data_IF_755702673219
#
_entry.id   IF_755702673219
#
_cell.length_a   1.000
_cell.length_b   1.000
_cell.length_c   1.000
_cell.angle_alpha   90.00
_cell.angle_beta   90.00
_cell.angle_gamma   90.00
#
_symmetry.space_group_name_H-M   'P 1'
#
loop_
_entity.id
_entity.type
_entity.pdbx_description
1 polymer ?
#
# COMPACT_ATOMS: atom_id res chain seq x y z
N UNK A 1 24.34 -59.15 -45.73
CA UNK A 1 22.30 -59.43 -45.33
C UNK A 1 22.17 -58.11 -43.74
N UNK A 2 21.46 -57.96 -43.75
CA UNK A 2 21.24 -56.63 -42.73
C UNK A 2 21.20 -55.65 -42.78
N UNK A 3 21.21 -54.39 -43.20
CA UNK A 3 20.62 -52.70 -42.67
C UNK A 3 20.30 -53.11 -41.14
N UNK A 4 20.75 -52.22 -40.55
CA UNK A 4 20.22 -51.16 -39.10
C UNK A 4 20.93 -49.75 -39.15
N UNK A 5 20.12 -49.06 -40.01
CA UNK A 5 20.55 -47.43 -39.57
C UNK A 5 19.79 -47.29 -38.37
N UNK A 6 20.29 -47.07 -36.69
CA UNK A 6 19.98 -46.29 -35.58
C UNK A 6 20.45 -45.12 -35.59
N UNK A 7 19.58 -43.96 -35.78
CA UNK A 7 19.55 -42.35 -35.75
C UNK A 7 19.97 -42.32 -34.47
N UNK A 8 20.99 -42.09 -34.07
CA UNK A 8 21.35 -41.22 -32.87
C UNK A 8 20.64 -39.41 -32.85
N UNK A 9 19.35 -39.64 -32.31
CA UNK A 9 18.57 -38.36 -32.46
C UNK A 9 19.41 -37.81 -30.94
N UNK A 10 20.80 -36.87 -31.39
CA UNK A 10 21.15 -35.97 -30.63
C UNK A 10 19.76 -34.95 -30.54
N UNK A 11 19.28 -34.85 -29.60
CA UNK A 11 18.24 -34.05 -29.05
C UNK A 11 18.96 -32.87 -27.92
N UNK A 12 19.39 -32.25 -28.52
CA UNK A 12 19.90 -31.17 -28.20
C UNK A 12 19.25 -30.28 -27.33
N UNK A 13 19.17 -30.92 -25.97
CA UNK A 13 18.51 -29.94 -25.16
C UNK A 13 19.09 -28.77 -24.91
N UNK A 14 18.74 -27.95 -25.69
CA UNK A 14 19.09 -26.18 -25.09
C UNK A 14 18.15 -26.05 -23.75
N UNK A 15 19.51 -26.24 -22.73
CA UNK A 15 19.43 -25.14 -21.92
C UNK A 15 19.42 -23.98 -21.58
N UNK A 16 18.29 -23.44 -22.33
CA UNK A 16 18.02 -22.21 -22.26
C UNK A 16 18.17 -22.00 -21.02
N UNK A 17 19.27 -21.55 -20.13
CA UNK A 17 19.41 -21.11 -18.57
C UNK A 17 18.42 -19.97 -18.33
N UNK A 18 17.46 -19.88 -17.71
CA UNK A 18 16.90 -19.13 -16.95
C UNK A 18 18.06 -18.43 -16.17
N UNK A 19 18.78 -17.30 -16.73
CA UNK A 19 19.38 -16.24 -16.00
C UNK A 19 18.65 -15.49 -15.29
N UNK A 20 19.02 -16.10 -13.94
CA UNK A 20 18.12 -16.00 -12.65
C UNK A 20 17.38 -14.40 -12.94
N UNK A 21 15.66 -14.75 -12.37
CA UNK A 21 15.13 -13.48 -11.95
C UNK A 21 15.55 -12.42 -11.86
N UNK A 22 15.46 -11.40 -12.58
CA UNK A 22 16.76 -10.17 -12.30
C UNK A 22 15.85 -9.76 -10.44
N UNK A 23 16.93 -9.20 -9.77
CA UNK A 23 17.25 -8.58 -8.39
C UNK A 23 15.70 -8.18 -8.44
N UNK A 24 14.93 -8.58 -7.11
CA UNK A 24 13.28 -8.15 -6.99
C UNK A 24 13.61 -6.59 -6.09
N UNK A 25 13.17 -6.08 -7.27
CA UNK A 25 12.86 -4.12 -7.20
C UNK A 25 12.94 -4.11 -5.96
N UNK A 26 13.74 -3.24 -5.33
CA UNK A 26 13.93 -2.42 -4.27
C UNK A 26 12.57 -2.08 -3.76
N UNK A 27 12.19 -2.32 -2.72
CA UNK A 27 10.96 -1.71 -2.23
C UNK A 27 11.38 -0.11 -2.07
N UNK A 28 11.16 0.92 -2.30
CA UNK A 28 11.33 2.38 -2.41
C UNK A 28 10.33 2.19 -0.82
N UNK A 29 11.88 2.90 -0.12
CA UNK A 29 10.97 3.47 1.20
C UNK A 29 10.49 4.72 1.52
N UNK A 30 8.69 4.42 1.17
CA UNK A 30 8.52 5.98 1.27
C UNK A 30 8.65 6.03 2.91
N UNK A 31 8.91 7.22 3.65
CA UNK A 31 9.05 7.89 4.87
C UNK A 31 7.99 8.86 4.79
N UNK A 32 8.34 9.78 4.17
CA UNK A 32 7.56 11.10 4.33
C UNK A 32 6.32 11.40 2.88
N UNK A 33 5.30 11.95 3.56
CA UNK A 33 3.83 11.85 2.90
C UNK A 33 4.64 12.55 1.39
N UNK A 34 4.76 13.73 1.74
CA UNK A 34 5.67 14.62 0.28
C UNK A 34 6.55 13.55 -0.68
N UNK A 35 6.73 12.00 -0.37
CA UNK A 35 7.64 11.46 -1.14
C UNK A 35 6.45 11.01 -2.26
N UNK A 36 5.27 10.91 -1.64
CA UNK A 36 4.38 10.21 -2.62
C UNK A 36 3.66 11.04 -3.57
N UNK A 37 3.97 10.47 -4.62
CA UNK A 37 3.42 11.13 -5.57
C UNK A 37 1.65 10.98 -6.05
N UNK A 38 1.20 12.25 -6.37
CA UNK A 38 -0.17 11.87 -6.88
C UNK A 38 -0.62 11.46 -7.42
N UNK A 39 -0.08 11.10 -8.89
CA UNK A 39 -0.32 10.34 -9.50
C UNK A 39 -0.61 8.61 -9.52
N UNK A 40 0.46 8.79 -8.09
CA UNK A 40 0.16 7.00 -7.83
C UNK A 40 -0.88 6.82 -7.32
N UNK A 41 -1.45 7.74 -6.30
CA UNK A 41 -2.32 7.46 -5.27
C UNK A 41 -3.76 8.24 -5.91
N UNK A 42 -3.97 9.43 -6.81
CA UNK A 42 -4.87 9.70 -7.51
C UNK A 42 -6.42 8.83 -8.31
N UNK A 43 -5.74 7.52 -8.71
CA UNK A 43 -6.32 7.21 -9.60
C UNK A 43 -7.24 6.17 -8.90
N UNK A 44 -7.06 5.99 -7.46
CA UNK A 44 -8.02 5.18 -6.30
C UNK A 44 -9.21 5.77 -5.56
N UNK A 45 -9.61 7.25 -6.19
CA UNK A 45 -10.24 7.63 -5.74
C UNK A 45 -11.57 7.29 -5.88
N UNK A 46 -12.47 7.59 -4.73
CA UNK A 46 -14.22 6.70 -4.65
C UNK A 46 -13.47 5.18 -4.44
N UNK A 47 -12.86 4.59 -4.19
CA UNK A 47 -12.53 2.99 -3.96
C UNK A 47 -13.29 3.11 -2.80
N UNK A 48 -13.52 1.59 -2.11
CA UNK A 48 -14.42 0.73 -0.84
C UNK A 48 -13.40 0.01 -0.18
N UNK A 49 -13.90 -0.13 1.47
CA UNK A 49 -12.72 -0.91 1.88
C UNK A 49 -13.16 -2.36 1.47
N UNK A 50 -13.75 -2.93 0.53
CA UNK A 50 -13.78 -4.15 -0.25
C UNK A 50 -12.80 -4.56 -1.38
N UNK A 51 -12.45 -3.62 -1.85
CA UNK A 51 -11.81 -3.60 -2.75
C UNK A 51 -10.10 -3.68 -2.16
N UNK A 52 -9.59 -4.80 -1.99
CA UNK A 52 -8.76 -5.49 -1.38
C UNK A 52 -7.36 -4.99 -2.47
N UNK A 53 -7.50 -4.95 -4.01
CA UNK A 53 -6.58 -3.97 -4.87
C UNK A 53 -6.31 -2.79 -4.72
N UNK A 54 -7.44 -2.18 -4.51
CA UNK A 54 -7.10 -0.78 -4.16
C UNK A 54 -6.62 -0.74 -3.03
N UNK A 55 -6.87 -0.98 -1.70
CA UNK A 55 -6.51 -0.62 -1.12
C UNK A 55 -5.19 -1.41 -0.34
N UNK A 56 -4.82 -2.54 -0.63
CA UNK A 56 -2.99 -2.80 -1.11
C UNK A 56 -2.46 -1.80 -1.86
N UNK A 57 -2.79 -1.40 -2.87
CA UNK A 57 -1.86 -0.72 -3.91
C UNK A 57 -2.17 0.83 -3.06
N UNK A 58 -2.61 1.34 -2.69
CA UNK A 58 -3.19 2.37 -1.74
C UNK A 58 -1.67 2.71 -0.55
N UNK A 59 -1.88 1.42 0.08
CA UNK A 59 -0.63 1.32 1.80
C UNK A 59 0.97 1.23 0.77
N UNK A 60 0.68 0.58 -0.44
CA UNK A 60 2.05 0.27 -1.19
C UNK A 60 2.49 1.96 -1.67
N UNK A 61 1.99 2.88 -2.04
CA UNK A 61 2.27 3.84 -2.26
C UNK A 61 2.57 4.76 -1.15
N UNK A 62 2.09 4.63 0.28
CA UNK A 62 2.38 5.58 1.44
C UNK A 62 3.18 5.37 2.05
N UNK A 63 3.53 6.46 2.91
CA UNK A 63 4.89 6.26 4.39
C UNK A 63 4.84 5.12 5.32
N UNK A 64 5.95 4.37 5.34
CA UNK A 64 6.03 3.14 5.87
C UNK A 64 5.69 1.88 5.43
N UNK A 65 5.31 1.55 3.81
CA UNK A 65 5.37 0.68 3.37
C UNK A 65 6.11 -0.50 2.89
N UNK A 66 7.37 -0.31 3.79
CA UNK A 66 8.37 -1.36 4.14
C UNK A 66 8.22 -1.87 5.21
N UNK A 67 7.43 -1.58 6.37
CA UNK A 67 7.27 -2.11 7.44
C UNK A 67 5.50 -2.68 7.23
N UNK A 68 4.96 -2.70 6.24
CA UNK A 68 3.55 -3.25 5.86
C UNK A 68 3.49 -4.80 5.51
N UNK A 69 3.04 -5.22 6.64
CA UNK A 69 3.29 -7.30 6.34
C UNK A 69 1.83 -7.31 5.61
N UNK A 70 1.01 -6.57 5.86
CA UNK A 70 -0.53 -7.21 5.49
C UNK A 70 -1.75 -6.19 6.51
N UNK A 71 -2.88 -6.20 6.23
CA UNK A 71 -3.87 -5.99 6.20
C UNK A 71 -5.02 -6.61 6.10
N UNK A 72 -6.38 -6.10 6.86
CA UNK A 72 -7.26 -6.89 7.18
C UNK A 72 -8.77 -5.94 6.62
N UNK A 73 -9.48 -6.19 6.12
CA UNK A 73 -11.13 -5.50 5.47
C UNK A 73 -12.16 -6.37 6.52
N UNK A 74 -13.03 -5.31 7.56
CA UNK A 74 -14.21 -5.40 7.99
C UNK A 74 -14.88 -4.56 6.90
N UNK A 75 -15.96 -5.81 6.08
CA UNK A 75 -16.79 -5.50 5.06
C UNK A 75 -18.22 -6.04 5.58
N UNK A 76 -18.72 -6.48 6.88
CA UNK A 76 -19.68 -7.29 7.05
C UNK A 76 -21.00 -6.64 7.38
N UNK A 77 -20.48 -5.83 8.13
CA UNK A 77 -21.26 -5.01 8.72
C UNK A 77 -20.63 -3.30 9.50
N UNK A 78 -21.41 -1.92 9.56
CA UNK A 78 -20.10 -1.01 9.83
C UNK A 78 -20.10 -1.38 11.25
N UNK A 79 -18.97 -1.15 12.10
CA UNK A 79 -18.37 0.73 11.29
C UNK A 79 -17.66 -0.26 10.44
N UNK A 80 -16.98 0.13 8.65
CA UNK A 80 -16.22 -0.44 8.12
C UNK A 80 -14.73 -0.21 8.33
N UNK A 81 -13.77 -0.80 8.28
CA UNK A 81 -12.76 -0.28 8.91
C UNK A 81 -11.57 -1.50 8.15
N UNK A 82 -10.03 -0.96 8.05
CA UNK A 82 -8.99 -1.09 7.61
C UNK A 82 -8.08 -1.89 8.87
N UNK A 83 -7.68 -2.72 8.90
CA UNK A 83 -6.37 -2.84 9.54
C UNK A 83 -4.96 -2.91 9.34
N UNK A 84 -4.38 -2.54 9.58
CA UNK A 84 -2.75 -2.37 8.81
C UNK A 84 -1.53 -3.16 10.21
N UNK A 85 -1.20 -3.61 9.91
CA UNK A 85 -0.26 -4.31 10.84
C UNK A 85 1.36 -4.01 10.12
N UNK A 86 2.34 -3.22 10.69
CA UNK A 86 3.45 -2.92 10.53
C UNK A 86 4.66 -3.83 11.32
N UNK A 87 5.51 -4.31 10.84
CA UNK A 87 6.51 -4.98 11.51
C UNK A 87 7.61 -3.98 12.11
N UNK A 88 7.93 -3.25 13.09
CA UNK A 88 9.13 -2.50 13.67
C UNK A 88 10.29 -3.23 13.88
N UNK A 89 10.14 -4.38 13.41
CA UNK A 89 11.86 -5.41 13.51
C UNK A 89 13.32 -4.72 13.36
N UNK A 90 13.06 -3.18 13.20
CA UNK A 90 14.09 -2.12 12.80
C UNK A 90 14.14 -0.93 13.33
N UNK A 91 14.71 -0.36 14.61
CA UNK A 91 15.22 0.91 15.14
C UNK A 91 14.84 1.75 14.17
N UNK A 92 13.77 2.65 13.96
CA UNK A 92 14.23 3.71 13.01
C UNK A 92 12.99 4.86 13.83
N UNK A 93 13.98 6.40 13.62
CA UNK A 93 13.31 7.61 14.55
C UNK A 93 12.10 7.91 13.52
N UNK A 94 11.10 6.70 13.26
CA UNK A 94 9.94 7.41 12.95
C UNK A 94 9.13 7.57 13.42
N UNK A 95 8.48 8.85 13.91
CA UNK A 95 6.78 9.01 14.38
C UNK A 95 6.19 8.39 13.72
N UNK A 96 6.10 6.90 14.52
CA UNK A 96 4.75 5.80 13.98
C UNK A 96 3.03 7.34 13.75
N UNK A 97 3.01 7.96 14.83
CA UNK A 97 1.59 8.41 15.22
C UNK A 97 1.71 9.06 14.06
N UNK A 98 2.64 9.87 14.02
CA UNK A 98 2.33 11.24 13.09
C UNK A 98 1.78 10.51 11.74
N UNK A 99 2.73 9.42 11.32
CA UNK A 99 2.71 8.71 9.80
C UNK A 99 1.39 8.00 10.21
N UNK A 100 0.91 7.43 11.30
CA UNK A 100 -0.13 6.84 11.22
C UNK A 100 -1.08 7.69 10.51
N UNK A 101 -1.14 8.89 11.62
CA UNK A 101 -2.94 9.87 10.99
C UNK A 101 -2.60 10.62 9.69
N UNK A 102 -1.17 10.68 9.05
CA UNK A 102 -1.26 11.12 7.36
C UNK A 102 -1.57 10.44 6.77
N UNK A 103 -1.57 9.09 6.74
CA UNK A 103 -1.84 7.37 6.26
C UNK A 103 -3.28 7.78 6.55
N UNK A 104 -4.11 7.48 7.49
CA UNK A 104 -5.16 7.67 7.77
C UNK A 104 -6.18 8.83 6.72
N UNK A 105 -5.49 10.22 6.87
CA UNK A 105 -6.04 11.18 6.09
C UNK A 105 -6.05 10.73 4.56
N UNK A 106 -5.11 10.74 3.93
CA UNK A 106 -5.19 10.21 3.00
C UNK A 106 -5.78 9.08 2.40
N UNK A 107 -5.54 7.71 3.24
CA UNK A 107 -6.98 6.85 2.88
C UNK A 107 -8.27 7.17 2.80
N UNK A 108 -8.62 7.80 3.83
CA UNK A 108 -9.85 8.00 4.40
C UNK A 108 -10.64 9.31 2.84
N UNK A 109 -9.27 10.02 2.58
CA UNK A 109 -9.47 11.00 1.28
C UNK A 109 -10.12 9.86 -0.36
N UNK A 110 -9.52 8.82 -0.13
CA UNK A 110 -9.30 7.95 -1.55
C UNK A 110 -10.66 6.74 -1.46
N UNK A 111 -10.92 6.55 0.11
CA UNK A 111 -12.09 5.99 0.44
C UNK A 111 -12.91 6.04 1.25
N UNK A 112 -13.99 6.63 0.89
CA UNK A 112 -15.09 7.65 1.52
C UNK A 112 -15.97 6.58 2.63
N UNK A 113 -16.01 5.36 2.00
CA UNK A 113 -16.88 4.19 2.75
C UNK A 113 -16.42 3.87 4.50
N UNK A 114 -15.18 4.22 4.29
CA UNK A 114 -14.30 3.34 5.63
C UNK A 114 -14.50 4.80 6.67
N UNK A 115 -15.19 4.01 7.80
CA UNK A 115 -15.27 4.28 9.02
C UNK A 115 -14.02 4.51 9.81
N UNK A 116 -13.35 3.52 9.88
CA UNK A 116 -11.95 3.65 11.30
C UNK A 116 -10.52 2.94 10.12
N UNK A 117 -9.86 3.07 10.71
CA UNK A 117 -8.57 2.96 9.78
C UNK A 117 -7.46 2.93 10.99
N UNK A 118 -7.26 1.42 11.17
CA UNK A 118 -6.49 1.20 12.66
C UNK A 118 -4.82 0.17 12.20
N UNK A 119 -3.48 0.93 12.35
CA UNK A 119 -2.25 0.91 12.61
C UNK A 119 -1.75 0.02 13.56
N UNK A 120 -1.74 -1.38 13.47
CA UNK A 120 -0.58 -2.09 14.47
C UNK A 120 0.56 -2.34 14.51
N UNK A 121 1.39 -1.63 15.06
CA UNK A 121 2.71 -1.06 15.19
C UNK A 121 3.56 -1.83 16.41
N UNK A 122 4.10 -3.03 16.30
CA UNK A 122 4.61 -3.78 17.02
C UNK A 122 3.49 -3.70 18.06
N UNK A 123 3.64 -3.31 19.20
CA UNK A 123 3.01 -3.48 20.57
C UNK A 123 1.64 -2.71 21.00
N UNK A 124 1.53 -1.34 19.60
CA UNK A 124 1.21 -0.43 19.96
C UNK A 124 -0.06 -0.53 18.49
N UNK A 125 -0.87 0.22 19.24
CA UNK A 125 -2.29 0.61 17.85
C UNK A 125 -2.45 2.06 17.96
N UNK A 126 -2.86 2.73 16.72
CA UNK A 126 -3.27 4.06 16.34
C UNK A 126 -4.47 3.88 15.59
N UNK A 127 -5.73 4.04 16.04
CA UNK A 127 -7.10 4.02 15.66
C UNK A 127 -7.46 5.51 15.17
N UNK A 128 -8.02 5.79 14.44
CA UNK A 128 -8.56 6.89 13.74
C UNK A 128 -9.52 6.59 12.95
N UNK A 129 -10.89 7.90 13.73
CA UNK A 129 -11.97 7.55 13.00
C UNK A 129 -11.85 8.12 12.16
N UNK A 130 -12.73 8.33 10.86
CA UNK A 130 -13.45 9.35 9.71
C UNK A 130 -13.81 10.72 10.84
N UNK A 131 -14.48 10.58 11.17
CA UNK A 131 -15.39 11.34 12.05
C UNK A 131 -14.65 12.53 12.81
N UNK A 132 -13.69 11.75 13.40
CA UNK A 132 -12.62 12.52 14.39
C UNK A 132 -11.68 13.57 13.66
N UNK A 133 -11.39 13.19 12.42
CA UNK A 133 -10.49 13.45 11.55
C UNK A 133 -10.83 14.83 10.71
N UNK A 134 -12.00 14.34 10.56
CA UNK A 134 -13.43 15.27 9.83
C UNK A 134 -13.67 16.50 10.61
N UNK A 135 -13.72 16.40 11.98
CA UNK A 135 -13.98 17.47 13.30
C UNK A 135 -12.68 18.34 13.33
N UNK A 136 -11.12 17.61 13.11
CA UNK A 136 -10.44 18.54 13.51
C UNK A 136 -9.66 19.24 11.87
N UNK A 137 -9.52 18.92 10.78
CA UNK A 137 -9.30 19.45 9.29
C UNK A 137 -10.06 19.57 8.78
N UNK A 138 -11.29 19.33 8.28
CA UNK A 138 -11.98 20.23 7.61
C UNK A 138 -13.21 19.11 7.07
N UNK A 139 -14.34 19.76 7.09
CA UNK A 139 -15.97 18.98 6.76
C UNK A 139 -15.31 17.80 5.73
N UNK A 140 -14.66 17.97 4.65
CA UNK A 140 -14.70 17.02 4.05
C UNK A 140 -13.09 16.32 3.41
N UNK A 141 -12.77 14.80 3.77
CA UNK A 141 -11.55 14.46 3.71
C UNK A 141 -11.12 14.42 2.57
N UNK A 142 -12.37 14.53 1.29
CA UNK A 142 -11.85 13.63 0.01
C UNK A 142 -11.32 15.05 -1.07
N UNK A 143 -11.37 16.26 -0.05
CA UNK A 143 -10.38 17.41 -1.24
C UNK A 143 -8.92 17.42 -0.87
N UNK A 144 -8.72 16.47 -0.58
CA UNK A 144 -6.96 15.94 0.05
C UNK A 144 -6.56 15.58 -1.15
N UNK A 145 -7.30 15.19 -2.24
CA UNK A 145 -6.85 14.30 -3.43
C UNK A 145 -7.47 15.03 -4.70
N UNK A 146 -8.30 15.58 -4.24
CA UNK A 146 -9.02 16.91 -5.47
C UNK A 146 -8.31 16.81 -6.50
N UNK A 147 -7.19 17.69 -6.57
CA UNK A 147 -6.44 17.60 -7.40
C UNK A 147 -4.59 17.80 -6.99
N UNK A 148 -3.90 17.66 -8.02
CA UNK A 148 -2.10 17.99 -7.30
C UNK A 148 -1.99 19.36 -6.74
N UNK A 149 -2.28 20.16 -7.11
CA UNK A 149 -2.59 21.27 -5.84
C UNK A 149 -2.91 20.87 -4.99
N UNK A 150 -4.48 20.49 -4.24
CA UNK A 150 -4.72 20.06 -3.03
C UNK A 150 -3.72 19.26 -2.57
N UNK A 151 -2.89 17.95 -3.13
CA UNK A 151 -2.47 17.35 -2.70
C UNK A 151 -0.70 18.09 -2.21
N UNK A 152 -0.77 19.01 -3.20
CA UNK A 152 0.57 19.56 -2.69
C UNK A 152 0.38 20.43 -1.37
N UNK A 153 -0.75 20.90 -1.15
CA UNK A 153 -1.02 21.69 -0.24
C UNK A 153 -1.29 21.05 1.26
N UNK A 154 -1.64 19.50 1.04
CA UNK A 154 -1.56 18.86 2.25
C UNK A 154 -0.27 18.52 2.79
N UNK A 155 0.58 17.98 1.65
CA UNK A 155 1.72 17.55 1.71
C UNK A 155 2.56 18.65 2.65
N UNK A 156 2.60 19.89 2.37
CA UNK A 156 2.96 21.10 2.77
C UNK A 156 2.83 21.51 4.62
N UNK A 157 1.57 20.83 5.20
CA UNK A 157 1.26 21.30 6.42
C UNK A 157 1.71 20.12 7.26
#
# INVERSE_FOLDING_TARGET
MKKWFLPFVITFLLLVGCKGVSKLSIFNNITDISEVKYEKISKYKNSYVGDNNAVGNILYNLPGNNYHVGFKLKTDKKPYSITVNYNYSKYHPMDFKYICEKNALVMFSLIPNADEIIFNVDTNSYSHKREDLEKLHTKDLSTIVESEESWKAFCNI
#
